data_IF_952187115782
#
_entry.id   IF_952187115782
#
_cell.length_a   1.000
_cell.length_b   1.000
_cell.length_c   1.000
_cell.angle_alpha   90.00
_cell.angle_beta   90.00
_cell.angle_gamma   90.00
#
_symmetry.space_group_name_H-M   'P 1'
#
loop_
_entity.id
_entity.type
_entity.pdbx_description
1 polymer ?
2 non-polymer ?
3 non-polymer ?
4 non-polymer ?
5 non-polymer ?
6 water ?
#
# COMPACT_ATOMS: atom_id res chain seq x y z
N UNK A 9 11.40 -21.85 -2.14
CA UNK A 9 11.23 -20.64 -1.21
C UNK A 9 9.87 -19.98 -1.29
N UNK A 10 9.31 -19.65 -0.13
CA UNK A 10 8.05 -18.90 -0.10
C UNK A 10 8.23 -17.50 -0.65
N UNK A 11 7.34 -17.02 -1.50
CA UNK A 11 7.45 -15.73 -2.09
C UNK A 11 6.28 -14.84 -1.65
N UNK A 12 6.61 -13.70 -1.08
CA UNK A 12 5.62 -12.76 -0.55
C UNK A 12 5.77 -11.43 -1.21
N UNK A 13 4.67 -10.93 -1.75
CA UNK A 13 4.62 -9.58 -2.30
C UNK A 13 3.99 -8.67 -1.28
N UNK A 14 4.66 -7.56 -1.03
CA UNK A 14 4.16 -6.57 -0.06
C UNK A 14 3.87 -5.27 -0.74
N UNK A 15 2.63 -4.82 -0.65
CA UNK A 15 2.27 -3.52 -1.13
C UNK A 15 2.95 -2.35 -0.39
N UNK A 16 3.05 -1.18 -1.04
CA UNK A 16 3.75 -0.08 -0.47
C UNK A 16 2.77 0.92 0.15
N UNK A 17 1.97 1.60 -0.67
CA UNK A 17 1.12 2.65 -0.07
C UNK A 17 0.00 2.05 0.77
N UNK A 18 -0.11 2.48 2.03
CA UNK A 18 -1.14 1.96 2.93
C UNK A 18 -0.80 0.66 3.61
N UNK A 19 0.41 0.15 3.34
CA UNK A 19 0.90 -1.08 3.94
C UNK A 19 2.31 -0.85 4.58
N UNK A 20 3.26 -0.35 3.80
CA UNK A 20 4.55 0.12 4.33
C UNK A 20 4.58 1.60 4.64
N UNK A 21 4.01 2.43 3.75
CA UNK A 21 4.08 3.87 3.81
C UNK A 21 2.68 4.43 4.12
N UNK A 22 2.63 5.36 5.03
CA UNK A 22 1.34 5.92 5.50
C UNK A 22 0.85 6.99 4.52
N UNK A 23 0.28 6.50 3.44
CA UNK A 23 -0.31 7.31 2.39
C UNK A 23 -1.49 8.11 2.95
N UNK A 24 -2.39 7.47 3.71
CA UNK A 24 -3.60 8.18 4.12
C UNK A 24 -3.27 9.31 5.06
N UNK A 25 -2.40 9.08 6.04
CA UNK A 25 -2.04 10.12 6.97
C UNK A 25 -1.22 11.23 6.33
N UNK A 26 -0.30 10.84 5.46
CA UNK A 26 0.49 11.84 4.71
C UNK A 26 -0.39 12.71 3.82
N UNK A 27 -1.33 12.07 3.12
CA UNK A 27 -2.26 12.79 2.26
C UNK A 27 -3.04 13.81 3.12
N UNK A 28 -3.63 13.34 4.21
CA UNK A 28 -4.53 14.20 4.97
C UNK A 28 -3.75 15.41 5.52
N UNK A 29 -2.57 15.16 6.03
CA UNK A 29 -1.81 16.24 6.58
C UNK A 29 -1.48 17.32 5.56
N UNK A 30 -1.07 16.88 4.35
CA UNK A 30 -0.73 17.82 3.31
C UNK A 30 -1.92 18.49 2.67
N UNK A 31 -3.02 17.76 2.54
CA UNK A 31 -4.26 18.35 2.07
C UNK A 31 -4.69 19.52 2.97
N UNK A 32 -4.75 19.26 4.28
CA UNK A 32 -5.23 20.25 5.21
C UNK A 32 -4.30 21.46 5.24
N UNK A 33 -2.99 21.24 5.13
CA UNK A 33 -2.07 22.33 5.12
C UNK A 33 -2.26 23.17 3.85
N UNK A 34 -2.44 22.53 2.70
CA UNK A 34 -2.49 23.29 1.43
C UNK A 34 -3.85 23.93 1.20
N UNK A 35 -4.90 23.26 1.68
CA UNK A 35 -6.28 23.64 1.48
C UNK A 35 -7.04 23.79 2.81
N UNK A 36 -6.61 24.74 3.63
CA UNK A 36 -7.14 24.80 5.01
C UNK A 36 -8.58 25.27 5.07
N UNK A 37 -9.08 25.89 4.00
CA UNK A 37 -10.45 26.33 3.95
C UNK A 37 -11.42 25.34 3.30
N UNK A 38 -10.94 24.15 2.94
CA UNK A 38 -11.78 23.11 2.37
C UNK A 38 -12.14 22.05 3.44
N UNK A 39 -13.29 21.40 3.26
CA UNK A 39 -13.60 20.29 4.12
C UNK A 39 -12.69 19.12 3.80
N UNK A 40 -12.63 18.18 4.72
CA UNK A 40 -11.77 17.03 4.56
C UNK A 40 -12.43 15.79 5.16
N UNK A 41 -11.80 14.65 4.96
CA UNK A 41 -12.31 13.41 5.51
C UNK A 41 -11.32 12.88 6.54
N UNK A 42 -11.77 12.82 7.79
CA UNK A 42 -10.96 12.28 8.87
C UNK A 42 -10.64 10.84 8.53
N UNK A 43 -9.49 10.37 8.99
CA UNK A 43 -9.05 9.03 8.66
C UNK A 43 -10.07 8.01 9.06
N UNK A 44 -10.68 8.20 10.23
CA UNK A 44 -11.71 7.27 10.71
C UNK A 44 -12.94 7.21 9.82
N UNK A 45 -13.20 8.27 9.06
CA UNK A 45 -14.36 8.34 8.18
C UNK A 45 -14.05 7.96 6.71
N UNK A 46 -12.82 7.52 6.46
CA UNK A 46 -12.44 7.04 5.09
C UNK A 46 -13.25 5.77 4.76
N UNK A 47 -13.88 5.79 3.60
CA UNK A 47 -14.58 4.63 3.06
C UNK A 47 -14.28 4.50 1.59
N UNK A 48 -13.92 3.29 1.19
CA UNK A 48 -13.64 3.00 -0.22
C UNK A 48 -12.22 3.29 -0.56
N UNK A 49 -11.68 2.53 -1.50
CA UNK A 49 -10.28 2.54 -1.79
C UNK A 49 -9.80 3.86 -2.30
N UNK A 50 -10.62 4.49 -3.14
CA UNK A 50 -10.18 5.68 -3.85
C UNK A 50 -10.46 6.96 -3.05
N UNK A 51 -9.39 7.51 -2.51
CA UNK A 51 -9.42 8.80 -1.80
C UNK A 51 -10.15 9.89 -2.62
N UNK A 52 -9.74 9.99 -3.88
CA UNK A 52 -10.23 11.08 -4.76
C UNK A 52 -11.72 11.01 -4.95
N UNK A 53 -12.27 9.79 -5.02
CA UNK A 53 -13.72 9.65 -5.21
C UNK A 53 -14.47 10.13 -3.98
N UNK A 54 -13.98 9.80 -2.81
CA UNK A 54 -14.67 10.23 -1.60
C UNK A 54 -14.65 11.76 -1.47
N UNK A 55 -13.51 12.36 -1.80
CA UNK A 55 -13.36 13.80 -1.77
C UNK A 55 -14.25 14.45 -2.83
N UNK A 56 -14.37 13.84 -4.00
CA UNK A 56 -15.24 14.44 -5.06
C UNK A 56 -16.69 14.48 -4.68
N UNK A 57 -17.15 13.47 -3.94
CA UNK A 57 -18.50 13.48 -3.38
C UNK A 57 -18.69 14.53 -2.32
N UNK A 58 -17.65 14.86 -1.58
CA UNK A 58 -17.76 15.79 -0.48
C UNK A 58 -18.00 17.18 -1.02
N UNK A 59 -17.33 17.56 -2.11
CA UNK A 59 -17.56 18.88 -2.71
C UNK A 59 -17.02 18.99 -4.16
N UNK A 60 -17.71 19.75 -5.04
CA UNK A 60 -17.19 19.90 -6.41
C UNK A 60 -15.78 20.48 -6.48
N UNK A 61 -14.91 19.85 -7.26
CA UNK A 61 -13.54 20.30 -7.44
C UNK A 61 -12.55 19.69 -6.46
N UNK A 62 -13.07 19.00 -5.45
CA UNK A 62 -12.20 18.42 -4.41
C UNK A 62 -11.44 17.21 -4.87
N UNK A 63 -11.99 16.43 -5.80
CA UNK A 63 -11.22 15.34 -6.35
C UNK A 63 -9.89 15.80 -6.96
N UNK A 64 -9.98 16.85 -7.77
CA UNK A 64 -8.78 17.39 -8.43
C UNK A 64 -7.80 17.99 -7.42
N UNK A 65 -8.31 18.66 -6.40
CA UNK A 65 -7.44 19.12 -5.34
C UNK A 65 -6.77 17.97 -4.59
N UNK A 66 -7.51 16.94 -4.25
CA UNK A 66 -6.85 15.74 -3.67
C UNK A 66 -5.73 15.17 -4.51
N UNK A 67 -5.99 14.98 -5.80
CA UNK A 67 -5.02 14.43 -6.72
C UNK A 67 -3.77 15.28 -6.73
N UNK A 68 -3.95 16.58 -6.65
CA UNK A 68 -2.83 17.50 -6.68
C UNK A 68 -1.84 17.35 -5.54
N UNK A 69 -2.30 16.74 -4.42
CA UNK A 69 -1.43 16.49 -3.29
C UNK A 69 -0.46 15.37 -3.64
N UNK A 70 -0.98 14.24 -4.17
CA UNK A 70 -0.08 13.11 -4.47
C UNK A 70 0.71 13.24 -5.74
N UNK A 71 0.27 14.12 -6.65
CA UNK A 71 1.10 14.47 -7.79
C UNK A 71 2.21 15.49 -7.48
N UNK A 72 2.27 16.06 -6.29
CA UNK A 72 3.27 17.01 -5.92
C UNK A 72 4.61 16.36 -5.59
N UNK A 73 5.69 17.05 -5.93
CA UNK A 73 7.04 16.63 -5.59
C UNK A 73 7.11 16.39 -4.08
N UNK A 74 7.81 15.31 -3.73
CA UNK A 74 8.09 14.87 -2.35
C UNK A 74 6.95 14.28 -1.61
N UNK A 75 5.80 14.16 -2.23
CA UNK A 75 4.69 13.49 -1.54
C UNK A 75 5.05 12.07 -1.19
N UNK A 76 5.44 11.28 -2.16
CA UNK A 76 5.82 9.91 -1.87
C UNK A 76 7.08 9.75 -0.99
N UNK A 77 8.06 10.56 -1.25
CA UNK A 77 9.29 10.41 -0.52
C UNK A 77 9.11 10.67 0.99
N UNK A 78 8.25 11.62 1.30
CA UNK A 78 8.09 12.08 2.68
C UNK A 78 7.04 11.30 3.45
N UNK A 79 6.44 10.29 2.90
CA UNK A 79 5.52 9.42 3.67
C UNK A 79 6.28 8.75 4.80
N UNK A 80 5.66 8.75 5.96
CA UNK A 80 6.21 8.05 7.10
C UNK A 80 5.88 6.57 7.05
N UNK A 81 6.77 5.69 7.52
CA UNK A 81 6.36 4.28 7.59
C UNK A 81 5.21 4.03 8.52
N UNK A 82 4.43 2.99 8.22
CA UNK A 82 3.44 2.51 9.21
C UNK A 82 4.18 1.95 10.40
N UNK A 83 3.49 1.90 11.54
CA UNK A 83 4.12 1.29 12.71
C UNK A 83 4.41 -0.17 12.43
N UNK A 84 5.63 -0.57 12.73
CA UNK A 84 6.02 -1.98 12.61
C UNK A 84 6.36 -2.51 11.21
N UNK A 85 6.13 -1.68 10.18
CA UNK A 85 6.24 -2.14 8.77
C UNK A 85 7.68 -2.42 8.38
N UNK A 86 8.56 -1.48 8.64
CA UNK A 86 9.97 -1.65 8.27
C UNK A 86 10.59 -2.80 9.04
N UNK A 87 10.30 -2.88 10.35
CA UNK A 87 10.84 -3.95 11.16
C UNK A 87 10.33 -5.31 10.67
N UNK A 88 9.03 -5.36 10.35
CA UNK A 88 8.46 -6.66 9.96
C UNK A 88 9.04 -7.15 8.64
N UNK A 89 9.09 -6.24 7.67
CA UNK A 89 9.60 -6.63 6.35
C UNK A 89 11.07 -7.02 6.40
N UNK A 90 11.87 -6.30 7.17
CA UNK A 90 13.27 -6.70 7.41
C UNK A 90 13.39 -8.07 8.02
N UNK A 91 12.57 -8.35 9.01
CA UNK A 91 12.57 -9.69 9.59
C UNK A 91 12.14 -10.74 8.58
N UNK A 92 11.03 -10.48 7.89
CA UNK A 92 10.47 -11.39 6.89
C UNK A 92 11.52 -11.76 5.84
N UNK A 93 12.19 -10.73 5.35
CA UNK A 93 13.19 -10.93 4.26
C UNK A 93 14.37 -11.78 4.74
N UNK A 94 14.67 -11.70 6.03
CA UNK A 94 15.79 -12.43 6.63
C UNK A 94 15.46 -13.89 6.94
N UNK A 95 14.19 -14.30 6.81
CA UNK A 95 13.82 -15.67 7.14
C UNK A 95 14.34 -16.62 6.07
N UNK A 96 14.62 -17.83 6.52
CA UNK A 96 15.07 -18.91 5.62
C UNK A 96 13.96 -19.22 4.67
N UNK A 97 14.33 -19.51 3.44
CA UNK A 97 13.32 -19.94 2.44
C UNK A 97 12.17 -18.96 2.22
N UNK A 98 12.50 -17.68 2.21
CA UNK A 98 11.48 -16.63 2.13
C UNK A 98 12.03 -15.49 1.28
N UNK A 99 11.36 -15.22 0.15
CA UNK A 99 11.74 -14.10 -0.72
C UNK A 99 10.66 -13.06 -0.65
N UNK A 100 11.02 -11.83 -0.36
CA UNK A 100 10.09 -10.77 -0.24
C UNK A 100 10.31 -9.74 -1.33
N UNK A 101 9.25 -9.35 -2.02
CA UNK A 101 9.32 -8.27 -3.02
C UNK A 101 8.31 -7.22 -2.64
N UNK A 102 8.65 -5.97 -2.88
CA UNK A 102 7.73 -4.84 -2.67
C UNK A 102 7.08 -4.61 -4.03
N UNK A 103 5.78 -4.79 -4.09
CA UNK A 103 5.03 -4.76 -5.38
C UNK A 103 4.03 -3.64 -5.31
N UNK A 104 4.32 -2.58 -6.07
CA UNK A 104 3.67 -1.31 -5.89
C UNK A 104 3.31 -0.72 -7.25
N UNK A 105 2.16 -0.09 -7.32
CA UNK A 105 1.69 0.58 -8.54
C UNK A 105 1.90 2.05 -8.43
N UNK A 106 2.67 2.63 -9.31
CA UNK A 106 2.82 4.09 -9.28
C UNK A 106 1.55 4.77 -9.83
N UNK A 107 1.34 6.01 -9.40
CA UNK A 107 0.26 6.79 -9.96
C UNK A 107 0.48 7.10 -11.42
N UNK A 108 -0.53 7.66 -12.10
CA UNK A 108 -0.39 7.82 -13.55
C UNK A 108 0.63 8.92 -13.91
N UNK A 109 0.73 9.97 -13.09
CA UNK A 109 1.73 11.02 -13.33
C UNK A 109 3.08 10.49 -12.82
N UNK A 110 4.03 10.35 -13.74
CA UNK A 110 5.26 9.60 -13.43
C UNK A 110 6.48 10.45 -13.17
N UNK A 111 6.35 11.77 -13.13
CA UNK A 111 7.51 12.61 -12.95
C UNK A 111 8.31 12.31 -11.69
N UNK A 112 7.61 12.12 -10.56
CA UNK A 112 8.22 11.97 -9.23
C UNK A 112 8.05 10.58 -8.59
N UNK A 113 6.89 9.98 -8.82
CA UNK A 113 6.45 8.87 -7.98
C UNK A 113 7.39 7.66 -8.10
N UNK A 114 7.69 7.16 -9.33
CA UNK A 114 8.66 6.03 -9.40
C UNK A 114 9.96 6.34 -8.72
N UNK A 115 10.58 7.48 -9.06
CA UNK A 115 11.85 7.87 -8.43
C UNK A 115 11.76 7.89 -6.91
N UNK A 116 10.72 8.53 -6.39
CA UNK A 116 10.58 8.67 -4.92
C UNK A 116 10.37 7.34 -4.21
N UNK A 117 9.68 6.42 -4.85
CA UNK A 117 9.45 5.08 -4.27
C UNK A 117 10.79 4.36 -4.17
N UNK A 118 11.64 4.43 -5.19
CA UNK A 118 12.99 3.80 -5.07
C UNK A 118 13.76 4.48 -3.94
N UNK A 119 13.74 5.82 -3.90
CA UNK A 119 14.47 6.56 -2.89
C UNK A 119 13.97 6.18 -1.48
N UNK A 120 12.68 6.02 -1.34
CA UNK A 120 12.03 5.67 -0.02
C UNK A 120 12.48 4.28 0.42
N UNK A 121 12.48 3.32 -0.50
CA UNK A 121 12.95 1.98 -0.20
C UNK A 121 14.44 2.02 0.19
N UNK A 122 15.29 2.77 -0.52
CA UNK A 122 16.66 2.85 -0.18
C UNK A 122 16.87 3.38 1.24
N UNK A 123 16.09 4.41 1.57
CA UNK A 123 16.15 5.09 2.86
C UNK A 123 15.84 4.13 3.99
N UNK A 124 14.76 3.38 3.87
CA UNK A 124 14.26 2.58 5.00
C UNK A 124 14.78 1.14 5.02
N UNK A 125 15.16 0.60 3.86
CA UNK A 125 15.60 -0.78 3.71
C UNK A 125 17.01 -1.00 3.20
N UNK A 126 17.66 0.07 2.71
CA UNK A 126 19.01 0.06 2.25
C UNK A 126 19.12 -0.22 0.75
N UNK A 127 20.26 0.13 0.16
CA UNK A 127 20.49 -0.10 -1.30
C UNK A 127 20.22 -1.51 -1.78
N UNK A 128 20.59 -2.53 -1.00
CA UNK A 128 20.47 -3.88 -1.50
C UNK A 128 18.98 -4.25 -1.69
N UNK A 129 18.07 -3.61 -0.99
CA UNK A 129 16.67 -3.96 -1.09
C UNK A 129 16.02 -3.42 -2.39
N UNK A 130 16.71 -2.52 -3.10
CA UNK A 130 16.16 -1.99 -4.33
C UNK A 130 15.92 -3.13 -5.29
N UNK A 131 16.72 -4.17 -5.21
CA UNK A 131 16.59 -5.36 -6.08
C UNK A 131 15.25 -6.06 -5.90
N UNK A 132 14.53 -5.77 -4.82
CA UNK A 132 13.28 -6.47 -4.47
C UNK A 132 12.05 -5.71 -4.90
N UNK A 133 12.24 -4.59 -5.58
CA UNK A 133 11.14 -3.70 -5.99
C UNK A 133 10.53 -4.17 -7.35
N UNK A 134 9.21 -4.29 -7.40
CA UNK A 134 8.45 -4.47 -8.66
C UNK A 134 7.44 -3.35 -8.77
N UNK A 135 7.61 -2.49 -9.77
CA UNK A 135 6.64 -1.47 -10.09
C UNK A 135 5.76 -1.94 -11.20
N UNK A 136 4.47 -2.00 -10.92
CA UNK A 136 3.50 -2.50 -11.89
C UNK A 136 2.11 -2.02 -11.54
N UNK A 137 1.31 -1.77 -12.55
CA UNK A 137 -0.11 -1.48 -12.34
C UNK A 137 -0.89 -2.74 -12.19
N UNK A 138 -0.40 -3.84 -12.75
CA UNK A 138 -1.10 -5.11 -12.76
C UNK A 138 -0.31 -6.08 -11.85
N UNK A 139 -0.84 -6.38 -10.69
CA UNK A 139 -0.17 -7.32 -9.81
C UNK A 139 -0.51 -8.74 -10.06
N UNK A 140 -1.56 -8.97 -10.84
CA UNK A 140 -1.98 -10.32 -11.17
C UNK A 140 -0.95 -11.08 -12.01
N UNK A 141 -0.10 -10.37 -12.73
CA UNK A 141 0.91 -11.00 -13.54
C UNK A 141 2.21 -11.21 -12.78
N UNK A 142 2.23 -10.90 -11.49
CA UNK A 142 3.41 -11.17 -10.66
C UNK A 142 3.07 -12.44 -9.86
N UNK A 143 3.91 -13.46 -9.96
CA UNK A 143 3.60 -14.75 -9.33
C UNK A 143 4.22 -14.77 -7.94
N UNK A 144 3.47 -15.31 -6.98
CA UNK A 144 3.94 -15.39 -5.61
C UNK A 144 2.95 -16.26 -4.84
N UNK A 145 3.36 -16.61 -3.63
CA UNK A 145 2.46 -17.32 -2.71
C UNK A 145 1.45 -16.45 -2.01
N UNK A 146 1.88 -15.24 -1.68
CA UNK A 146 1.06 -14.27 -0.89
C UNK A 146 1.22 -12.87 -1.44
N UNK A 147 0.14 -12.11 -1.41
CA UNK A 147 0.16 -10.67 -1.71
C UNK A 147 -0.54 -9.98 -0.55
N UNK A 148 0.20 -9.12 0.14
CA UNK A 148 -0.35 -8.37 1.30
C UNK A 148 -0.58 -6.96 0.80
N UNK A 149 -1.85 -6.58 0.69
CA UNK A 149 -2.26 -5.34 -0.02
C UNK A 149 -3.56 -4.87 0.57
N UNK A 150 -3.69 -3.57 0.85
CA UNK A 150 -4.92 -2.97 1.40
C UNK A 150 -6.08 -2.73 0.42
N UNK A 151 -5.83 -2.94 -0.89
CA UNK A 151 -6.91 -2.81 -1.87
C UNK A 151 -7.82 -4.02 -1.87
N UNK A 152 -9.13 -3.83 -1.79
CA UNK A 152 -9.97 -5.05 -1.69
C UNK A 152 -10.07 -5.83 -3.00
N UNK A 153 -10.10 -5.10 -4.11
CA UNK A 153 -10.36 -5.64 -5.47
C UNK A 153 -9.10 -5.59 -6.28
N UNK A 154 -8.36 -6.71 -6.40
CA UNK A 154 -7.11 -6.72 -7.12
C UNK A 154 -7.29 -7.57 -8.39
N UNK A 155 -7.29 -6.91 -9.54
CA UNK A 155 -7.62 -7.58 -10.78
C UNK A 155 -6.64 -7.14 -11.84
N UNK A 156 -6.70 -7.82 -12.97
CA UNK A 156 -5.72 -7.54 -14.03
C UNK A 156 -5.85 -8.61 -15.12
N UNK A 157 -4.75 -8.80 -15.83
CA UNK A 157 -4.74 -9.65 -17.03
C UNK A 157 -4.73 -11.14 -16.74
N UNK A 158 -4.38 -11.51 -15.54
CA UNK A 158 -4.36 -12.89 -15.13
C UNK A 158 -5.62 -13.21 -14.32
N UNK A 159 -6.52 -14.05 -14.87
CA UNK A 159 -7.77 -14.26 -14.14
C UNK A 159 -7.59 -15.16 -12.89
N UNK A 160 -6.51 -15.93 -12.82
CA UNK A 160 -6.28 -16.78 -11.64
C UNK A 160 -4.84 -16.57 -11.13
N UNK A 161 -4.63 -15.49 -10.38
CA UNK A 161 -3.30 -15.24 -9.88
C UNK A 161 -2.81 -16.37 -8.99
N UNK A 162 -1.51 -16.53 -8.92
CA UNK A 162 -0.94 -17.60 -8.13
C UNK A 162 -0.91 -17.29 -6.63
N UNK A 163 -0.93 -16.03 -6.29
CA UNK A 163 -0.91 -15.61 -4.89
C UNK A 163 -2.29 -15.68 -4.23
N UNK A 164 -2.27 -15.89 -2.93
CA UNK A 164 -3.43 -15.60 -2.07
C UNK A 164 -3.30 -14.14 -1.64
N UNK A 165 -4.38 -13.40 -1.82
CA UNK A 165 -4.43 -11.99 -1.40
C UNK A 165 -4.86 -11.95 0.05
N UNK A 166 -3.97 -11.47 0.92
CA UNK A 166 -4.29 -11.17 2.29
C UNK A 166 -4.51 -9.67 2.41
N UNK A 167 -5.71 -9.30 2.88
CA UNK A 167 -6.11 -7.91 2.93
C UNK A 167 -5.48 -7.25 4.13
N UNK A 168 -4.66 -6.23 3.88
CA UNK A 168 -4.04 -5.45 4.98
C UNK A 168 -5.04 -4.43 5.43
N UNK A 169 -5.35 -4.39 6.73
CA UNK A 169 -6.39 -3.51 7.16
C UNK A 169 -5.97 -2.04 7.02
N UNK A 170 -6.92 -1.22 6.62
CA UNK A 170 -6.80 0.24 6.54
C UNK A 170 -8.13 0.82 6.91
N UNK A 171 -8.22 2.08 7.38
CA UNK A 171 -9.56 2.60 7.72
C UNK A 171 -10.53 2.49 6.55
N UNK A 172 -10.06 2.62 5.29
CA UNK A 172 -11.04 2.60 4.20
C UNK A 172 -11.65 1.21 3.97
N UNK A 173 -11.00 0.15 4.50
CA UNK A 173 -11.49 -1.24 4.30
C UNK A 173 -11.84 -1.97 5.63
N UNK A 174 -11.75 -1.28 6.77
CA UNK A 174 -11.82 -2.00 8.07
C UNK A 174 -13.21 -2.57 8.34
N UNK A 175 -14.28 -2.03 7.73
CA UNK A 175 -15.63 -2.54 7.96
C UNK A 175 -16.06 -3.57 6.96
N UNK A 176 -15.24 -3.83 5.96
CA UNK A 176 -15.69 -4.72 4.89
C UNK A 176 -15.78 -6.18 5.26
N UNK A 177 -16.93 -6.77 4.98
CA UNK A 177 -17.10 -8.18 5.06
C UNK A 177 -16.50 -8.83 3.80
N UNK A 178 -15.53 -9.70 3.97
CA UNK A 178 -14.88 -10.37 2.82
C UNK A 178 -15.57 -11.74 2.67
N UNK A 179 -15.51 -12.29 1.48
CA UNK A 179 -16.07 -13.60 1.18
C UNK A 179 -15.13 -14.67 1.77
N UNK A 180 -15.70 -15.58 2.60
CA UNK A 180 -14.85 -16.73 2.94
C UNK A 180 -14.25 -17.34 1.63
N UNK A 181 -12.98 -17.80 1.63
CA UNK A 181 -11.99 -17.89 2.68
C UNK A 181 -10.99 -16.75 2.69
N UNK A 182 -11.37 -15.59 2.16
CA UNK A 182 -10.50 -14.41 2.23
C UNK A 182 -10.11 -14.03 3.64
N UNK A 183 -8.85 -13.63 3.83
CA UNK A 183 -8.23 -13.39 5.12
C UNK A 183 -7.60 -12.00 5.21
N UNK A 184 -7.27 -11.55 6.44
CA UNK A 184 -6.73 -10.19 6.75
C UNK A 184 -5.48 -10.26 7.52
N UNK A 185 -4.63 -9.23 7.37
CA UNK A 185 -3.58 -8.94 8.26
C UNK A 185 -3.96 -7.60 8.86
N UNK A 186 -4.17 -7.55 10.17
CA UNK A 186 -4.83 -6.38 10.78
C UNK A 186 -3.91 -5.19 10.90
N UNK A 187 -2.63 -5.45 11.02
CA UNK A 187 -1.55 -4.48 11.25
C UNK A 187 -0.28 -5.30 11.31
N UNK A 188 0.89 -4.65 11.33
CA UNK A 188 2.16 -5.35 11.38
C UNK A 188 2.42 -5.95 12.75
N UNK A 189 1.69 -5.46 13.77
CA UNK A 189 1.67 -6.12 15.08
C UNK A 189 0.95 -7.46 15.10
N UNK A 190 -0.01 -7.63 14.21
CA UNK A 190 -0.71 -8.92 13.98
C UNK A 190 0.30 -9.99 13.56
N UNK A 191 -0.13 -11.23 13.57
CA UNK A 191 0.79 -12.33 13.46
C UNK A 191 0.99 -12.75 12.01
N UNK A 192 1.82 -11.95 11.36
CA UNK A 192 2.19 -12.18 9.93
C UNK A 192 2.99 -13.47 9.76
N UNK A 193 3.80 -13.88 10.75
CA UNK A 193 4.50 -15.17 10.63
C UNK A 193 3.55 -16.37 10.49
N UNK A 194 2.44 -16.35 11.21
CA UNK A 194 1.45 -17.42 11.12
C UNK A 194 0.82 -17.49 9.75
N UNK A 195 0.57 -16.32 9.15
CA UNK A 195 0.02 -16.32 7.79
C UNK A 195 1.02 -16.93 6.80
N UNK A 196 2.28 -16.51 6.90
CA UNK A 196 3.32 -17.08 6.00
C UNK A 196 3.43 -18.58 6.21
N UNK A 197 3.47 -18.98 7.47
CA UNK A 197 3.61 -20.41 7.75
C UNK A 197 2.46 -21.26 7.17
N UNK A 198 1.23 -20.72 7.13
CA UNK A 198 0.11 -21.48 6.60
C UNK A 198 0.26 -21.83 5.11
N UNK A 199 1.17 -21.15 4.40
CA UNK A 199 1.42 -21.40 2.96
C UNK A 199 2.67 -22.22 2.70
N UNK A 200 3.46 -22.48 3.73
CA UNK A 200 4.71 -23.27 3.52
C UNK A 200 4.41 -24.74 3.31
N UNK A 201 5.24 -25.45 2.54
CA UNK A 201 5.07 -26.90 2.43
C UNK A 201 5.56 -27.61 3.71
#
# INVERSE_FOLDING_TARGET
>A
SNAASGGRALRVLVDMDGVLADFEGGFLRKFRARFPDQPFIALEDRRGFWVSEQYGRLRPGLSEKAISIWESKNFFFELEPLPGAVEAVKEMASLQNTDVFICTSPIKMFKYCPYEKYAWVEKYFGPDFLEQIVLTRDKTVVSADLLIDDRPDITGAEPTPSWEHVLFTACHNQHLQLQPPRRRLHSWADDWKAILDSKRP
#
